data_IF_574536610437
#
_entry.id   IF_574536610437
#
_cell.length_a   1.000
_cell.length_b   1.000
_cell.length_c   1.000
_cell.angle_alpha   90.00
_cell.angle_beta   90.00
_cell.angle_gamma   90.00
#
_symmetry.space_group_name_H-M   'P 1'
#
loop_
_entity.id
_entity.type
_entity.pdbx_description
1 polymer ?
#
# COMPACT_ATOMS: atom_id res chain seq x y z
N UNK A 1 -25.05 -31.49 -84.83
CA UNK A 1 -24.48 -32.47 -84.48
C UNK A 1 -24.17 -32.02 -82.71
N UNK A 2 -24.84 -31.30 -81.90
CA UNK A 2 -24.15 -29.98 -81.30
C UNK A 2 -24.13 -30.43 -79.60
N UNK A 3 -22.57 -30.64 -78.90
CA UNK A 3 -22.43 -31.06 -78.34
C UNK A 3 -22.42 -29.74 -77.04
N UNK A 4 -23.40 -30.40 -75.89
CA UNK A 4 -23.71 -28.85 -74.98
C UNK A 4 -22.65 -29.75 -73.82
N UNK A 5 -21.78 -28.56 -73.46
CA UNK A 5 -20.90 -28.71 -72.25
C UNK A 5 -21.33 -28.33 -71.01
N UNK A 6 -22.28 -28.88 -69.67
CA UNK A 6 -22.99 -28.27 -68.94
C UNK A 6 -21.34 -27.98 -67.66
N UNK A 7 -20.87 -27.04 -67.72
CA UNK A 7 -20.07 -26.31 -66.49
C UNK A 7 -21.08 -26.43 -65.06
N UNK A 8 -20.50 -26.68 -64.00
CA UNK A 8 -21.20 -26.54 -62.65
C UNK A 8 -20.61 -25.76 -61.83
N UNK A 9 -21.07 -25.21 -61.50
CA UNK A 9 -20.18 -23.99 -60.59
C UNK A 9 -20.16 -24.96 -59.34
N UNK A 10 -18.58 -25.08 -58.57
CA UNK A 10 -18.18 -25.39 -57.57
C UNK A 10 -18.62 -24.44 -56.61
N UNK A 11 -19.47 -24.58 -55.67
CA UNK A 11 -19.19 -23.67 -54.69
C UNK A 11 -18.46 -23.73 -53.39
N UNK A 12 -17.29 -23.11 -53.39
CA UNK A 12 -16.88 -23.34 -52.23
C UNK A 12 -16.98 -22.67 -51.04
N UNK A 13 -17.51 -23.43 -49.73
CA UNK A 13 -18.01 -23.12 -48.42
C UNK A 13 -16.70 -22.95 -48.02
N UNK A 14 -16.25 -21.25 -47.64
CA UNK A 14 -15.61 -20.98 -46.88
C UNK A 14 -16.24 -21.63 -45.30
N UNK A 15 -15.82 -22.31 -44.81
CA UNK A 15 -15.51 -22.29 -43.13
C UNK A 15 -14.83 -21.07 -42.09
N UNK A 16 -15.93 -20.39 -41.64
CA UNK A 16 -15.13 -19.14 -41.10
C UNK A 16 -15.40 -20.32 -39.45
N UNK A 17 -13.65 -20.69 -39.36
CA UNK A 17 -13.64 -20.92 -38.39
C UNK A 17 -13.16 -19.57 -36.87
N UNK A 18 -14.38 -19.60 -36.11
CA UNK A 18 -14.30 -18.74 -35.02
C UNK A 18 -13.26 -19.23 -34.26
N UNK A 19 -11.95 -18.62 -34.35
CA UNK A 19 -11.21 -18.60 -33.36
C UNK A 19 -11.68 -18.66 -31.96
N UNK A 20 -12.09 -19.81 -31.10
CA UNK A 20 -12.35 -19.07 -29.79
C UNK A 20 -11.29 -18.52 -29.03
N UNK A 21 -11.09 -17.18 -29.28
CA UNK A 21 -10.16 -16.26 -28.42
C UNK A 21 -10.50 -17.38 -26.86
N UNK A 22 -9.70 -17.91 -26.71
CA UNK A 22 -9.35 -19.21 -25.04
C UNK A 22 -9.39 -17.93 -23.82
N UNK A 23 -11.01 -18.03 -23.39
CA UNK A 23 -11.10 -17.47 -21.94
C UNK A 23 -9.49 -17.20 -21.33
N UNK A 24 -9.22 -15.86 -20.33
CA UNK A 24 -7.89 -16.05 -20.03
C UNK A 24 -8.47 -16.88 -18.50
N UNK A 25 -7.39 -17.61 -18.74
CA UNK A 25 -7.52 -18.79 -16.83
C UNK A 25 -6.96 -17.88 -15.90
N UNK A 26 -6.46 -16.93 -16.02
CA UNK A 26 -5.57 -16.54 -14.81
C UNK A 26 -6.02 -14.70 -14.24
N UNK A 27 -6.30 -14.79 -12.84
CA UNK A 27 -6.50 -13.41 -12.26
C UNK A 27 -5.34 -12.43 -12.74
N UNK A 28 -5.97 -11.06 -13.09
CA UNK A 28 -4.94 -10.15 -13.26
C UNK A 28 -5.08 -9.32 -12.06
N UNK A 29 -4.35 -8.58 -11.47
CA UNK A 29 -4.63 -7.79 -10.13
C UNK A 29 -3.40 -6.67 -10.62
N UNK A 30 -3.47 -5.68 -10.53
CA UNK A 30 -2.45 -4.41 -10.13
C UNK A 30 -2.60 -3.31 -9.21
N UNK A 31 -1.47 -2.47 -8.76
CA UNK A 31 -1.95 -1.45 -7.96
C UNK A 31 -1.21 -1.00 -7.11
N UNK A 32 -1.84 -0.69 -5.52
CA UNK A 32 -0.85 -0.14 -4.67
C UNK A 32 0.79 -0.96 -4.57
N UNK A 33 1.99 -0.31 -3.86
CA UNK A 33 3.36 -1.30 -3.80
C UNK A 33 2.67 -1.85 -2.46
N UNK A 34 1.95 -1.01 -1.35
CA UNK A 34 2.19 -1.23 -0.31
C UNK A 34 1.03 -2.80 0.07
N UNK A 35 -0.07 -2.97 -1.04
CA UNK A 35 -0.99 -3.86 -0.85
C UNK A 35 -0.03 -5.36 -1.49
N UNK A 36 0.97 -4.62 -2.23
CA UNK A 36 1.65 -5.87 -3.06
C UNK A 36 2.18 -6.90 -2.62
N UNK A 37 2.56 -6.66 -1.59
CA UNK A 37 3.00 -8.30 -0.93
C UNK A 37 2.05 -9.11 -0.33
N UNK A 38 0.66 -8.37 0.41
CA UNK A 38 -0.31 -9.07 0.97
C UNK A 38 -0.73 -9.86 -0.70
N UNK A 39 -0.81 -9.31 -1.32
CA UNK A 39 -1.72 -9.68 -2.37
C UNK A 39 -0.67 -10.66 -3.03
N UNK A 40 0.32 -11.05 -3.67
CA UNK A 40 1.03 -12.08 -3.31
C UNK A 40 1.79 -12.97 -2.77
N UNK A 41 1.09 -12.85 -1.44
CA UNK A 41 1.49 -13.80 -0.27
C UNK A 41 -0.26 -14.85 -0.59
N UNK A 42 -1.37 -14.02 -0.65
CA UNK A 42 -2.83 -14.60 -1.13
C UNK A 42 -2.58 -15.15 -2.09
N UNK A 43 -2.01 -14.81 -3.15
CA UNK A 43 -2.42 -15.49 -5.07
C UNK A 43 -1.37 -16.84 -5.17
N UNK A 44 -0.44 -16.58 -4.22
CA UNK A 44 1.05 -17.93 -4.28
C UNK A 44 -0.01 -18.75 -3.33
N UNK A 45 -0.31 -18.43 -2.02
CA UNK A 45 -1.19 -19.62 -1.58
C UNK A 45 -2.31 -20.06 -1.72
N UNK A 46 -3.56 -19.37 -2.89
CA UNK A 46 -4.43 -19.64 -3.58
C UNK A 46 -4.22 -20.47 -4.56
N UNK A 47 -2.84 -20.08 -5.70
CA UNK A 47 -2.06 -21.77 -6.52
C UNK A 47 -1.80 -22.71 -5.93
N UNK A 48 -1.76 -22.20 -4.77
CA UNK A 48 -1.10 -24.14 -4.21
C UNK A 48 -2.97 -25.08 -3.34
N UNK A 49 -4.00 -23.99 -3.16
CA UNK A 49 -4.57 -24.45 -2.35
C UNK A 49 -5.88 -24.64 -3.47
N UNK A 50 -5.75 -24.29 -4.72
CA UNK A 50 -7.32 -24.31 -5.18
C UNK A 50 -7.15 -24.85 -6.79
N UNK A 51 -7.88 -25.30 -7.49
CA UNK A 51 -7.53 -25.68 -9.09
C UNK A 51 -7.30 -24.34 -9.86
N UNK A 52 -7.05 -23.25 -9.13
CA UNK A 52 -6.85 -22.36 -10.45
C UNK A 52 -5.60 -21.78 -10.11
N UNK A 53 -5.00 -21.47 -11.27
CA UNK A 53 -4.02 -21.03 -11.64
C UNK A 53 -3.55 -19.77 -10.96
N UNK A 54 -2.12 -19.19 -10.48
CA UNK A 54 -1.81 -18.51 -9.78
C UNK A 54 -2.36 -16.97 -10.32
N UNK A 55 -2.89 -15.83 -9.70
CA UNK A 55 -3.05 -14.94 -9.98
C UNK A 55 -1.89 -14.37 -10.12
N UNK A 56 -1.72 -13.52 -11.30
CA UNK A 56 -0.84 -12.69 -11.46
C UNK A 56 -0.64 -11.24 -10.70
N UNK A 57 -0.03 -10.87 -9.99
CA UNK A 57 -0.25 -9.46 -9.55
C UNK A 57 1.05 -8.88 -9.56
N UNK A 58 0.82 -7.34 -10.21
CA UNK A 58 1.68 -6.41 -10.49
C UNK A 58 1.52 -4.86 -9.34
N UNK A 59 2.69 -4.00 -9.02
CA UNK A 59 2.79 -3.19 -8.05
C UNK A 59 2.43 -2.03 -9.25
N UNK A 60 2.57 -0.91 -9.30
CA UNK A 60 3.13 0.78 -9.89
C UNK A 60 1.86 1.42 -9.01
N UNK A 61 1.63 1.45 -8.04
CA UNK A 61 0.56 2.65 -6.90
C UNK A 61 -0.78 2.36 -7.03
N UNK A 62 -1.32 2.82 -6.15
CA UNK A 62 -2.63 2.72 -6.06
C UNK A 62 -3.48 2.99 -7.46
N UNK A 63 -3.17 4.69 -7.62
CA UNK A 63 -3.78 5.78 -8.65
C UNK A 63 -3.48 4.60 -10.24
N UNK A 64 -2.34 4.28 -10.42
CA UNK A 64 -2.45 3.57 -11.44
C UNK A 64 -3.36 2.04 -11.80
N UNK A 65 -3.38 1.55 -10.64
CA UNK A 65 -4.20 0.34 -10.38
C UNK A 65 -5.59 0.54 -11.11
N UNK A 66 -6.17 1.74 -10.09
CA UNK A 66 -7.57 2.11 -10.24
C UNK A 66 -7.60 2.52 -11.82
N UNK A 67 -6.45 3.19 -12.62
CA UNK A 67 -6.63 3.58 -13.46
C UNK A 67 -6.93 2.72 -14.97
N UNK A 68 -5.70 1.74 -14.26
CA UNK A 68 -5.73 0.44 -15.30
C UNK A 68 -7.68 -0.58 -15.18
N UNK A 69 -8.20 -0.55 -13.70
CA UNK A 69 -9.26 -1.20 -13.22
C UNK A 69 -10.54 -0.23 -14.48
N UNK A 70 -10.22 0.99 -14.41
CA UNK A 70 -11.33 1.56 -15.31
C UNK A 70 -11.11 1.65 -16.80
N UNK A 71 -10.25 0.86 -17.42
CA UNK A 71 -9.58 0.95 -18.96
C UNK A 71 -11.45 -0.22 -19.79
N UNK A 72 -12.11 -0.39 -18.98
CA UNK A 72 -13.16 -1.46 -19.45
C UNK A 72 -13.12 -2.36 -18.93
N UNK A 73 -14.13 -3.36 -19.52
CA UNK A 73 -14.52 -5.10 -19.26
C UNK A 73 -13.98 -5.84 -20.42
N UNK A 74 -13.88 -7.10 -20.05
CA UNK A 74 -13.48 -7.97 -20.74
C UNK A 74 -12.05 -8.74 -20.51
N UNK A 75 -11.78 -9.77 -20.93
CA UNK A 75 -10.16 -10.46 -20.73
C UNK A 75 -9.07 -9.58 -21.04
N UNK A 76 -9.16 -9.08 -21.69
CA UNK A 76 -7.98 -7.88 -21.70
C UNK A 76 -7.88 -6.96 -20.99
N UNK A 77 -8.03 -6.94 -19.82
CA UNK A 77 -8.28 -5.71 -18.57
C UNK A 77 -8.28 -6.53 -17.44
N UNK A 78 -7.49 -6.00 -16.49
CA UNK A 78 -7.53 -6.36 -15.07
C UNK A 78 -8.27 -6.52 -14.16
N UNK A 79 -8.58 -7.43 -13.38
CA UNK A 79 -9.93 -8.15 -12.23
C UNK A 79 -9.96 -6.79 -11.12
N UNK A 80 -9.31 -6.79 -10.57
CA UNK A 80 -8.83 -6.40 -9.43
C UNK A 80 -7.11 -5.20 -9.36
N UNK A 81 -7.82 -3.85 -8.74
CA UNK A 81 -6.76 -2.97 -8.13
C UNK A 81 -6.60 -2.97 -6.57
N UNK A 82 -5.80 -3.02 -6.03
CA UNK A 82 -4.80 -2.96 -4.74
C UNK A 82 -4.88 -1.42 -4.80
N UNK A 83 -4.98 -1.16 -3.62
CA UNK A 83 -5.16 0.36 -3.00
C UNK A 83 -4.80 0.28 -1.69
N UNK A 84 -3.48 1.66 -1.54
CA UNK A 84 -3.57 2.06 -0.11
C UNK A 84 -4.65 2.93 0.22
N UNK A 85 -5.54 3.39 -0.63
CA UNK A 85 -6.34 4.46 -0.41
C UNK A 85 -7.12 4.48 -0.75
N UNK A 86 -8.38 4.73 -0.28
CA UNK A 86 -10.36 5.06 -0.84
C UNK A 86 -10.35 5.11 -2.59
N UNK A 87 -11.06 4.75 -3.30
CA UNK A 87 -11.10 5.11 -4.59
C UNK A 87 -11.77 6.43 -4.45
N UNK A 88 -11.24 7.44 -5.45
CA UNK A 88 -11.87 9.31 -5.78
C UNK A 88 -12.95 9.00 -6.68
N UNK A 89 -14.00 10.21 -6.27
CA UNK A 89 -15.28 10.29 -7.13
C UNK A 89 -14.54 10.36 -8.93
N UNK A 90 -13.10 10.86 -9.32
CA UNK A 90 -12.39 11.05 -10.28
C UNK A 90 -12.74 9.44 -10.89
N UNK A 91 -11.73 8.62 -10.00
CA UNK A 91 -11.62 7.41 -10.64
C UNK A 91 -13.08 6.48 -11.06
N UNK A 92 -14.10 7.40 -10.12
CA UNK A 92 -15.54 5.94 -10.28
C UNK A 92 -16.02 6.89 -11.71
N UNK A 93 -15.94 7.75 -11.88
CA UNK A 93 -16.77 8.58 -12.98
C UNK A 93 -15.73 8.07 -14.28
N UNK A 94 -13.99 8.04 -14.14
CA UNK A 94 -13.50 7.39 -15.09
C UNK A 94 -14.09 5.67 -15.63
N UNK A 95 -14.45 4.79 -14.27
CA UNK A 95 -14.63 4.01 -14.54
C UNK A 95 -16.09 3.87 -15.38
N UNK A 96 -16.86 4.54 -15.03
CA UNK A 96 -18.08 4.94 -15.41
C UNK A 96 -18.31 5.26 -16.73
N UNK A 97 -17.27 6.46 -17.55
CA UNK A 97 -17.37 7.01 -18.97
C UNK A 97 -16.85 5.53 -19.57
N UNK A 98 -16.20 4.75 -19.10
CA UNK A 98 -15.65 3.46 -19.55
C UNK A 98 -16.67 2.09 -19.64
N UNK A 99 -17.70 1.86 -19.02
CA UNK A 99 -18.88 1.06 -18.71
C UNK A 99 -18.19 -0.10 -17.58
N UNK A 100 -17.33 0.55 -16.57
CA UNK A 100 -16.98 -0.29 -15.32
C UNK A 100 -18.21 0.47 -14.24
N UNK A 101 -19.34 0.22 -14.37
CA UNK A 101 -19.94 0.57 -13.24
C UNK A 101 -20.21 0.24 -11.88
N UNK A 102 -20.23 -1.15 -12.04
CA UNK A 102 -20.13 -1.82 -10.41
C UNK A 102 -18.96 -2.56 -9.85
N UNK A 103 -18.14 -1.68 -9.34
CA UNK A 103 -17.15 -1.89 -8.39
C UNK A 103 -17.93 -2.52 -7.04
N UNK A 104 -16.99 -3.45 -6.79
CA UNK A 104 -16.86 -4.00 -4.93
C UNK A 104 -15.60 -3.51 -4.57
N UNK A 105 -16.00 -2.81 -3.42
CA UNK A 105 -14.62 -2.09 -2.16
C UNK A 105 -14.60 -3.30 -1.99
N UNK A 106 -13.59 -3.85 -1.19
CA UNK A 106 -13.29 -4.48 -0.26
C UNK A 106 -12.15 -3.95 0.52
N UNK A 107 -12.16 -3.93 2.03
CA UNK A 107 -11.37 -3.23 2.46
C UNK A 107 -10.89 -4.85 3.49
N UNK A 108 -9.26 -4.72 3.11
CA UNK A 108 -8.73 -6.04 3.35
C UNK A 108 -7.74 -5.92 5.00
N UNK A 109 -8.21 -4.84 5.70
CA UNK A 109 -7.25 -4.56 6.74
C UNK A 109 -6.64 -3.17 7.07
N UNK A 110 -5.83 -2.82 7.94
CA UNK A 110 -5.50 -1.61 7.79
C UNK A 110 -3.32 -1.66 7.87
N UNK A 111 -2.30 -0.74 7.31
CA UNK A 111 -1.42 -0.72 7.54
C UNK A 111 -1.08 0.16 8.39
N UNK A 112 -0.31 0.20 9.29
CA UNK A 112 -0.08 0.59 10.85
C UNK A 112 1.54 0.36 10.99
N UNK A 113 2.39 1.37 11.14
CA UNK A 113 3.64 1.28 11.49
C UNK A 113 4.08 1.70 12.86
N UNK A 114 4.86 1.71 13.66
CA UNK A 114 4.81 1.71 14.69
C UNK A 114 6.70 2.55 14.90
N UNK A 115 7.10 3.49 15.87
CA UNK A 115 8.30 3.54 16.43
C UNK A 115 8.70 2.85 17.98
N UNK A 116 9.71 1.95 17.84
CA UNK A 116 9.85 1.24 18.93
C UNK A 116 11.57 1.13 19.53
N UNK A 117 12.06 1.71 20.66
CA UNK A 117 12.97 1.44 21.43
C UNK A 117 13.18 -0.19 21.88
N UNK A 118 14.71 -0.28 22.39
CA UNK A 118 14.69 -1.55 23.32
C UNK A 118 14.11 -1.67 24.41
N UNK A 119 13.71 -2.85 25.48
CA UNK A 119 12.64 -2.84 26.21
C UNK A 119 13.65 -1.79 27.40
N UNK A 120 14.99 -1.72 27.24
CA UNK A 120 15.99 -1.29 28.18
C UNK A 120 16.16 0.32 27.79
N UNK A 121 15.71 0.34 26.41
CA UNK A 121 16.21 2.12 25.50
C UNK A 121 14.78 3.30 26.11
N UNK A 122 15.42 4.64 25.84
CA UNK A 122 14.57 5.48 26.16
C UNK A 122 13.59 5.38 25.86
N UNK A 123 12.23 5.86 26.19
CA UNK A 123 10.92 6.01 26.37
C UNK A 123 10.77 7.25 25.14
N UNK A 124 10.20 7.26 24.26
CA UNK A 124 9.77 8.15 23.18
C UNK A 124 8.34 8.24 23.00
N UNK A 125 7.92 10.02 23.25
CA UNK A 125 6.43 10.40 22.32
C UNK A 125 6.69 11.48 21.39
N UNK A 126 6.41 11.02 20.31
CA UNK A 126 7.43 11.29 19.18
C UNK A 126 5.86 12.14 18.26
N UNK A 127 5.98 13.15 17.58
CA UNK A 127 5.20 13.55 16.31
C UNK A 127 5.71 13.61 15.02
N UNK A 128 5.08 13.52 13.75
CA UNK A 128 5.51 13.75 12.45
C UNK A 128 6.87 14.55 11.96
N UNK A 129 6.31 15.69 12.97
CA UNK A 129 7.55 16.95 12.88
C UNK A 129 8.96 16.83 13.63
N UNK A 130 8.53 15.77 14.63
CA UNK A 130 9.92 15.87 15.66
C UNK A 130 10.60 14.63 14.50
N UNK A 131 9.96 13.24 14.00
CA UNK A 131 10.80 12.33 13.13
C UNK A 131 11.18 13.00 11.87
N UNK A 132 10.75 14.07 11.00
CA UNK A 132 10.98 14.87 10.28
C UNK A 132 12.26 15.57 10.15
N UNK A 133 12.26 16.07 11.48
CA UNK A 133 13.28 17.18 11.93
C UNK A 133 14.21 16.02 12.49
N UNK A 134 14.51 15.20 13.09
CA UNK A 134 15.56 14.15 13.13
C UNK A 134 16.03 13.56 11.84
N UNK A 135 14.91 12.91 10.88
CA UNK A 135 15.77 12.25 10.01
C UNK A 135 15.73 12.80 8.89
N UNK A 136 15.06 14.08 8.42
CA UNK A 136 14.85 15.20 6.57
C UNK A 136 16.53 15.05 6.60
N UNK A 137 16.97 15.15 5.27
CA UNK A 137 18.16 15.76 4.93
C UNK A 137 18.25 17.29 5.07
N UNK A 138 16.99 17.82 5.12
CA UNK A 138 17.45 19.19 5.07
C UNK A 138 15.99 19.50 5.74
N UNK A 139 16.45 20.78 6.59
CA UNK A 139 14.98 21.16 7.34
C UNK A 139 14.65 22.71 7.10
N UNK A 140 13.64 23.16 7.37
CA UNK A 140 13.16 24.63 7.48
C UNK A 140 13.53 25.04 8.61
N UNK A 141 14.30 26.63 8.70
CA UNK A 141 14.79 27.36 9.58
C UNK A 141 15.17 28.48 9.28
N UNK A 142 14.33 29.37 10.12
CA UNK A 142 14.57 30.69 9.53
C UNK A 142 13.86 31.44 8.66
N UNK A 143 12.96 30.78 8.22
CA UNK A 143 12.19 31.32 6.50
C UNK A 143 13.29 30.58 5.06
N UNK A 144 14.45 29.47 5.39
CA UNK A 144 14.92 28.50 4.82
C UNK A 144 15.31 27.46 5.01
N UNK A 145 15.75 26.68 3.54
CA UNK A 145 16.25 25.60 3.60
C UNK A 145 17.71 25.10 4.03
N UNK A 146 18.32 24.46 4.80
CA UNK A 146 19.18 24.31 5.59
C UNK A 146 18.92 22.84 5.81
N UNK A 147 20.54 21.99 6.15
CA UNK A 147 21.36 21.13 5.98
C UNK A 147 20.67 20.60 7.18
N UNK A 148 20.17 19.23 7.79
CA UNK A 148 19.93 18.78 8.96
C UNK A 148 21.40 18.56 9.76
N UNK A 149 20.91 19.39 10.79
CA UNK A 149 22.66 19.42 11.96
C UNK A 149 22.23 19.16 13.14
N UNK A 150 20.65 19.02 13.16
CA UNK A 150 20.70 17.79 14.69
C UNK A 150 21.73 16.83 15.05
N UNK A 151 21.65 16.45 15.59
CA UNK A 151 22.69 15.43 16.32
C UNK A 151 21.83 14.45 17.66
N UNK A 152 21.22 15.72 18.38
CA UNK A 152 20.32 14.23 19.56
C UNK A 152 18.44 14.75 19.30
N UNK A 153 17.88 14.08 19.80
CA UNK A 153 16.82 14.04 19.48
C UNK A 153 16.16 14.88 20.44
N UNK A 154 17.06 15.85 21.67
CA UNK A 154 16.61 16.68 22.42
C UNK A 154 17.15 18.37 21.41
N UNK A 155 18.14 17.99 20.19
CA UNK A 155 18.42 19.25 19.61
C UNK A 155 17.29 19.94 18.22
N UNK A 156 15.96 18.56 18.04
CA UNK A 156 14.86 18.55 17.32
C UNK A 156 14.02 19.07 18.54
N UNK A 157 13.54 18.08 19.36
CA UNK A 157 12.80 18.87 20.36
C UNK A 157 13.59 18.60 21.72
N UNK A 158 13.42 19.24 22.64
CA UNK A 158 14.11 19.62 24.19
C UNK A 158 12.91 18.49 25.06
N UNK A 159 11.69 18.42 24.86
CA UNK A 159 11.07 17.36 25.55
C UNK A 159 11.53 15.91 24.81
N UNK A 160 11.76 15.45 24.13
CA UNK A 160 12.55 14.59 23.58
C UNK A 160 14.01 14.02 24.58
N UNK A 161 14.49 12.68 23.89
CA UNK A 161 16.05 12.24 25.06
C UNK A 161 17.01 12.32 24.37
N UNK A 162 18.25 13.29 25.36
CA UNK A 162 18.61 13.63 24.47
C UNK A 162 19.84 12.68 24.45
N UNK A 163 19.56 11.52 23.85
CA UNK A 163 20.32 10.31 23.00
C UNK A 163 21.02 11.13 21.62
N UNK A 164 22.12 10.47 21.00
CA UNK A 164 22.35 10.54 19.71
C UNK A 164 21.14 10.12 18.59
N UNK A 165 20.86 10.90 17.77
CA UNK A 165 19.77 10.38 16.43
C UNK A 165 20.27 9.13 16.03
N UNK A 166 19.43 8.08 15.92
CA UNK A 166 19.77 6.61 15.18
C UNK A 166 18.28 6.09 14.90
N UNK A 167 18.04 5.79 13.90
CA UNK A 167 16.93 5.51 13.63
C UNK A 167 16.73 4.32 12.29
N UNK A 168 16.23 3.69 12.25
CA UNK A 168 16.26 2.25 11.21
C UNK A 168 15.23 1.82 10.75
N UNK A 169 14.93 2.61 9.93
CA UNK A 169 13.16 3.13 8.85
C UNK A 169 13.81 1.92 7.81
N UNK A 170 12.18 1.76 7.33
CA UNK A 170 11.90 1.20 6.31
C UNK A 170 12.66 1.28 5.13
N UNK A 171 13.69 0.25 4.12
CA UNK A 171 13.95 0.56 3.51
C UNK A 171 12.91 0.70 1.63
N UNK A 172 13.51 1.20 0.72
CA UNK A 172 12.41 1.64 -0.47
C UNK A 172 12.03 0.40 -0.91
N UNK A 173 12.34 -0.69 -0.71
CA UNK A 173 11.87 -1.90 -1.05
C UNK A 173 10.71 -2.46 -0.26
N UNK A 174 10.55 -1.87 0.72
CA UNK A 174 9.84 -2.07 1.77
C UNK A 174 8.28 -2.16 1.91
N UNK A 175 7.49 -2.65 2.10
CA UNK A 175 5.65 -2.00 1.60
C UNK A 175 5.47 -0.62 2.85
N UNK A 176 6.24 -0.93 4.05
CA UNK A 176 5.57 -0.15 4.63
C UNK A 176 6.43 1.16 4.70
N UNK A 177 7.62 1.58 4.07
CA UNK A 177 8.12 2.89 3.61
C UNK A 177 7.33 3.91 3.31
N UNK A 178 6.26 3.41 2.23
CA UNK A 178 5.11 4.53 1.18
C UNK A 178 4.61 5.12 2.34
N UNK A 179 4.47 4.25 3.69
CA UNK A 179 3.41 4.85 4.75
C UNK A 179 4.10 5.75 5.77
N UNK A 180 5.68 5.36 5.98
CA UNK A 180 6.61 6.08 6.84
C UNK A 180 6.73 7.56 6.02
N UNK A 181 6.73 7.14 4.55
CA UNK A 181 7.42 8.50 3.58
C UNK A 181 5.92 9.71 3.98
N UNK A 182 4.52 8.73 3.36
CA UNK A 182 3.26 9.57 3.33
C UNK A 182 3.23 10.21 4.79
N UNK A 183 2.98 9.52 5.81
CA UNK A 183 2.25 9.56 7.09
C UNK A 183 3.00 10.30 8.08
N UNK A 184 4.74 9.85 7.89
CA UNK A 184 5.29 11.05 8.64
C UNK A 184 6.48 11.73 8.19
N UNK A 185 6.98 11.39 6.90
CA UNK A 185 8.04 12.35 6.64
C UNK A 185 7.45 13.77 5.74
N UNK A 186 6.44 13.71 5.21
CA UNK A 186 5.26 14.41 4.73
C UNK A 186 4.38 15.50 5.12
N UNK A 187 4.06 14.60 6.12
CA UNK A 187 3.54 15.37 7.40
C UNK A 187 3.95 15.83 8.00
N UNK A 188 5.34 15.88 8.18
CA UNK A 188 6.29 16.77 9.18
C UNK A 188 6.54 17.47 8.71
N UNK A 189 7.04 17.39 7.15
CA UNK A 189 7.51 18.60 6.29
C UNK A 189 7.09 19.56 5.87
N UNK A 190 5.11 19.35 5.40
CA UNK A 190 3.86 20.27 5.60
C UNK A 190 4.16 21.09 6.76
N UNK A 191 3.98 20.39 8.04
CA UNK A 191 3.72 21.35 9.23
C UNK A 191 4.83 21.98 9.84
N UNK A 192 6.03 21.87 9.44
CA UNK A 192 7.33 22.50 9.85
C UNK A 192 7.00 23.74 8.82
N UNK A 193 6.09 23.65 7.16
CA UNK A 193 6.54 24.88 6.56
C UNK A 193 8.12 24.54 5.42
N UNK A 194 8.37 23.28 5.51
CA UNK A 194 9.51 23.28 4.39
C UNK A 194 8.52 22.52 3.27
N UNK A 195 7.90 21.76 3.05
CA UNK A 195 7.54 21.98 1.72
C UNK A 195 7.29 23.13 0.75
N UNK A 196 6.43 23.92 1.54
CA UNK A 196 6.21 25.31 0.76
C UNK A 196 7.47 25.87 0.22
N UNK A 197 8.29 25.98 1.21
CA UNK A 197 9.88 26.35 0.53
C UNK A 197 11.04 25.25 -0.44
N UNK A 198 9.74 23.87 -0.43
CA UNK A 198 10.46 23.18 -1.45
C UNK A 198 10.17 23.44 -2.81
N UNK A 199 8.71 23.36 -2.58
CA UNK A 199 7.84 24.17 -3.41
C UNK A 199 8.10 25.30 -4.43
N UNK A 200 8.39 26.00 -3.31
CA UNK A 200 8.92 27.44 -3.71
C UNK A 200 10.32 27.39 -4.56
N UNK A 201 11.18 26.62 -4.01
CA UNK A 201 12.64 26.20 -4.70
C UNK A 201 12.83 25.20 -6.02
N UNK A 202 11.34 24.52 -6.37
CA UNK A 202 11.26 23.31 -7.35
C UNK A 202 11.69 24.63 -8.99
N UNK A 203 12.07 23.88 -9.74
CA UNK A 203 12.91 24.18 -11.11
C UNK A 203 11.79 23.10 -12.37
N UNK A 204 10.60 22.59 -11.33
CA UNK A 204 9.23 21.60 -12.39
C UNK A 204 8.75 22.89 -13.44
N UNK A 205 8.76 21.97 -14.54
CA UNK A 205 7.75 22.73 -15.72
C UNK A 205 6.65 22.94 -15.89
N UNK A 206 5.82 22.69 -14.30
CA UNK A 206 4.69 23.05 -14.21
C UNK A 206 4.25 22.36 -12.34
N UNK A 207 2.99 23.23 -12.38
CA UNK A 207 2.88 22.81 -10.62
C UNK A 207 2.76 21.65 -10.40
N UNK A 208 2.36 20.59 -11.09
CA UNK A 208 2.52 19.32 -10.60
C UNK A 208 3.62 18.76 -10.88
N UNK A 209 4.66 19.35 -11.37
CA UNK A 209 5.92 18.76 -11.64
C UNK A 209 6.83 19.29 -10.41
N UNK A 210 6.62 20.55 -9.88
CA UNK A 210 6.80 21.23 -8.77
C UNK A 210 6.63 20.45 -7.47
N UNK A 211 5.09 20.42 -7.30
CA UNK A 211 4.78 19.24 -6.29
C UNK A 211 4.93 18.10 -6.06
N UNK A 212 5.55 17.81 -7.04
CA UNK A 212 6.25 16.30 -7.51
C UNK A 212 7.64 16.50 -6.74
N UNK A 213 8.45 17.47 -7.05
CA UNK A 213 9.82 17.53 -6.29
C UNK A 213 9.73 18.03 -5.31
N UNK A 214 8.21 18.60 -4.80
CA UNK A 214 8.17 18.81 -2.95
C UNK A 214 8.42 17.71 -2.47
N UNK A 215 7.16 17.23 -2.74
CA UNK A 215 6.59 15.66 -1.90
C UNK A 215 8.28 15.10 -2.05
N UNK A 216 9.09 15.08 -3.29
CA UNK A 216 10.25 13.71 -3.33
C UNK A 216 11.34 14.34 -2.23
N UNK A 217 11.27 15.67 -1.92
CA UNK A 217 12.36 16.42 -1.21
C UNK A 217 11.80 16.24 0.36
N UNK A 218 10.66 15.92 0.51
CA UNK A 218 9.85 15.72 1.90
C UNK A 218 10.36 14.28 2.56
N UNK A 219 10.38 13.29 1.40
CA UNK A 219 10.65 11.94 1.80
C UNK A 219 11.89 11.38 1.63
N UNK A 220 13.29 12.60 1.44
CA UNK A 220 14.69 12.40 1.31
C UNK A 220 15.24 12.30 2.78
N UNK A 221 16.06 11.37 3.35
CA UNK A 221 16.46 11.21 4.46
C UNK A 221 17.61 11.81 4.65
N UNK A 222 18.48 12.19 5.34
CA UNK A 222 19.85 12.40 5.87
C UNK A 222 20.58 11.42 5.17
N UNK A 223 22.03 11.04 5.24
CA UNK A 223 22.65 10.36 4.72
C UNK A 223 24.15 10.36 5.42
N UNK A 224 23.81 10.89 6.45
CA UNK A 224 25.21 10.80 7.49
C UNK A 224 25.59 9.66 8.73
N UNK A 225 24.43 8.57 8.53
CA UNK A 225 24.29 7.52 9.16
C UNK A 225 23.77 7.50 10.43
N UNK A 226 23.06 8.59 10.57
CA UNK A 226 21.94 8.63 11.80
C UNK A 226 20.65 7.79 11.50
N UNK A 227 20.12 8.06 9.90
CA UNK A 227 18.92 8.04 9.06
C UNK A 227 19.69 6.23 7.99
N UNK A 228 19.30 5.48 8.37
CA UNK A 228 19.45 3.96 7.68
C UNK A 228 18.20 3.37 7.58
N UNK A 229 18.36 3.22 5.84
CA UNK A 229 17.32 2.36 5.83
C UNK A 229 17.64 1.00 5.90
N UNK A 230 16.70 0.03 6.24
CA UNK A 230 16.58 -1.67 6.35
C UNK A 230 15.97 -1.79 5.08
N UNK A 231 16.37 -2.81 4.62
CA UNK A 231 16.25 -3.47 3.30
C UNK A 231 15.66 -4.83 3.75
N UNK A 232 16.03 -5.51 4.53
CA UNK A 232 15.59 -6.78 5.43
C UNK A 232 14.37 -6.93 5.63
N UNK A 233 14.27 -7.59 6.73
CA UNK A 233 12.67 -7.50 7.28
C UNK A 233 12.99 -7.19 8.91
N UNK A 234 11.70 -7.14 9.69
CA UNK A 234 11.67 -6.69 10.82
C UNK A 234 13.14 -7.50 11.93
N UNK A 235 13.22 -8.50 11.44
CA UNK A 235 14.05 -9.41 12.37
C UNK A 235 15.37 -8.56 12.27
N UNK A 236 15.67 -8.25 11.08
CA UNK A 236 16.92 -7.56 10.94
C UNK A 236 16.71 -6.17 11.21
N UNK A 237 15.92 -5.03 12.12
CA UNK A 237 15.63 -3.97 12.34
C UNK A 237 15.52 -4.17 14.05
N UNK A 238 14.98 -5.33 14.34
CA UNK A 238 15.02 -5.77 15.68
C UNK A 238 16.75 -5.86 16.22
N UNK A 239 17.29 -6.60 15.36
CA UNK A 239 18.69 -7.03 15.50
C UNK A 239 19.65 -5.61 15.70
N UNK A 240 19.58 -4.90 14.77
CA UNK A 240 20.03 -3.79 15.10
C UNK A 240 19.58 -2.90 16.58
N UNK A 241 18.06 -3.15 16.93
CA UNK A 241 18.14 -2.24 18.41
C UNK A 241 18.79 -3.07 19.03
N UNK A 242 18.46 -4.28 19.24
CA UNK A 242 19.16 -4.90 20.26
C UNK A 242 20.94 -4.50 20.72
N UNK A 243 21.58 -4.00 19.44
CA UNK A 243 22.92 -3.85 19.38
C UNK A 243 22.72 -2.50 20.13
N UNK A 244 21.99 -1.51 20.02
CA UNK A 244 22.07 0.04 19.87
C UNK A 244 20.88 0.21 20.58
N UNK A 245 20.91 0.06 21.83
CA UNK A 245 19.32 0.20 22.71
C UNK A 245 18.92 1.64 22.68
N UNK A 246 20.02 2.33 22.69
CA UNK A 246 19.48 3.73 22.39
C UNK A 246 19.29 4.59 20.89
N UNK A 247 18.50 3.67 19.97
CA UNK A 247 18.64 3.59 18.33
C UNK A 247 16.73 3.54 18.86
N UNK A 248 15.93 3.57 17.59
CA UNK A 248 14.44 3.62 17.34
C UNK A 248 14.48 2.97 16.38
N UNK A 249 13.74 2.35 15.71
CA UNK A 249 13.36 1.15 15.06
C UNK A 249 11.65 1.27 13.94
N UNK A 250 11.30 1.05 13.15
CA UNK A 250 10.67 1.02 13.11
C UNK A 250 9.79 -0.37 12.16
N UNK A 251 8.54 -0.36 12.50
CA UNK A 251 8.03 -2.01 12.94
C UNK A 251 6.65 -1.65 12.35
N UNK A 252 5.86 -3.20 11.54
CA UNK A 252 4.56 -2.90 11.62
C UNK A 252 4.22 -3.58 12.98
N UNK A 253 2.97 -2.98 13.34
CA UNK A 253 2.32 -3.13 14.76
C UNK A 253 1.99 -4.23 15.08
N UNK A 254 1.35 -5.62 13.94
CA UNK A 254 1.64 -6.77 14.61
C UNK A 254 3.23 -7.94 14.83
N UNK A 255 4.22 -6.74 14.15
CA UNK A 255 5.59 -7.55 14.78
C UNK A 255 5.65 -7.37 15.95
N UNK A 256 5.48 -5.86 16.51
CA UNK A 256 6.00 -5.05 17.35
C UNK A 256 4.99 -6.15 18.39
N UNK A 257 3.96 -6.05 18.94
CA UNK A 257 2.64 -6.76 19.24
C UNK A 257 3.52 -8.28 19.71
N UNK A 258 3.98 -8.98 19.21
CA UNK A 258 4.51 -10.41 18.93
C UNK A 258 6.12 -10.36 19.51
N UNK A 259 6.62 -8.84 19.68
CA UNK A 259 8.20 -8.39 20.50
C UNK A 259 8.20 -7.49 21.82
N UNK A 260 6.95 -7.61 22.12
CA UNK A 260 6.73 -6.35 23.19
C UNK A 260 7.58 -6.83 24.57
N UNK A 261 8.25 -7.90 24.53
CA UNK A 261 9.25 -8.49 25.70
C UNK A 261 10.67 -8.14 25.29
N UNK A 262 10.45 -7.54 24.24
CA UNK A 262 12.20 -6.81 23.93
C UNK A 262 11.86 -5.58 23.41
N UNK A 263 10.90 -4.60 23.18
CA UNK A 263 10.58 -3.63 22.41
C UNK A 263 10.10 -3.10 23.13
N UNK A 264 9.98 -1.50 23.60
CA UNK A 264 8.86 -0.86 24.19
C UNK A 264 8.64 0.59 22.91
N UNK A 265 7.16 0.65 22.76
CA UNK A 265 6.54 1.79 21.82
C UNK A 265 6.36 3.16 21.91
N UNK A 266 7.05 4.11 21.02
CA UNK A 266 6.45 4.84 21.43
C UNK A 266 5.29 5.38 20.94
N UNK A 267 4.66 6.83 21.33
CA UNK A 267 3.52 7.23 21.28
C UNK A 267 3.75 7.90 20.16
N UNK A 268 2.32 8.29 19.25
CA UNK A 268 2.57 9.43 18.30
C UNK A 268 1.38 10.17 18.32
N UNK A 269 1.52 11.51 18.62
CA UNK A 269 0.73 12.82 18.94
C UNK A 269 0.57 12.34 20.25
N UNK A 270 0.65 11.53 21.16
CA UNK A 270 0.43 11.11 22.40
C UNK A 270 -0.51 9.83 21.87
N UNK A 271 -0.96 9.21 21.50
CA UNK A 271 -1.30 8.56 20.73
C UNK A 271 -0.56 6.47 20.77
N UNK A 272 -0.99 5.90 21.62
CA UNK A 272 -0.15 4.68 21.33
C UNK A 272 -1.21 3.77 20.42
N UNK A 273 0.04 3.31 19.51
CA UNK A 273 -0.68 2.37 18.70
C UNK A 273 -1.00 1.12 19.38
N UNK A 274 -2.45 0.74 18.24
CA UNK A 274 -3.01 -0.20 18.57
C UNK A 274 -4.24 -0.61 17.51
N UNK A 275 -4.32 -2.02 17.49
CA UNK A 275 -5.07 -2.13 16.96
C UNK A 275 -7.00 -1.59 16.59
N UNK A 276 -7.01 -1.05 18.25
CA UNK A 276 -7.83 -0.43 18.06
C UNK A 276 -7.84 1.16 18.12
N UNK A 277 -6.74 1.81 17.79
CA UNK A 277 -6.60 3.46 18.06
C UNK A 277 -6.32 3.37 16.27
N UNK A 278 -5.74 2.37 15.70
CA UNK A 278 -5.61 2.22 14.54
C UNK A 278 -6.99 2.18 13.15
N UNK A 279 -7.71 1.32 13.99
CA UNK A 279 -8.47 0.77 13.37
C UNK A 279 -9.97 1.79 13.20
N UNK A 280 -9.06 2.71 14.59
CA UNK A 280 -10.64 3.88 14.68
C UNK A 280 -10.43 4.90 14.11
N UNK A 281 -9.01 5.28 12.95
CA UNK A 281 -8.22 6.46 12.48
C UNK A 281 -7.29 7.20 13.71
N UNK A 282 -7.44 6.72 14.84
CA UNK A 282 -6.87 7.99 15.70
C UNK A 282 -6.11 7.83 15.85
N UNK A 283 -4.54 6.67 15.53
CA UNK A 283 -3.22 6.47 15.66
C UNK A 283 -2.94 7.01 13.92
N UNK A 284 -2.48 8.35 14.03
CA UNK A 284 -1.53 8.92 12.98
C UNK A 284 -1.05 8.01 11.92
N UNK A 285 -0.43 6.99 12.16
CA UNK A 285 1.11 6.84 11.34
C UNK A 285 0.57 5.17 11.08
N UNK A 286 -1.05 5.22 9.91
CA UNK A 286 -2.25 4.36 9.65
C UNK A 286 -2.90 4.27 8.70
N UNK A 287 -3.50 3.76 7.67
CA UNK A 287 -4.37 3.71 6.66
C UNK A 287 -4.74 2.57 6.13
N UNK A 288 -5.97 2.16 6.13
CA UNK A 288 -7.01 1.50 5.50
C UNK A 288 -6.31 1.15 4.12
N UNK A 289 -6.48 -0.03 3.92
CA UNK A 289 -6.47 -1.20 2.75
C UNK A 289 -7.23 -1.70 2.04
N UNK A 290 -7.59 -1.52 0.64
CA UNK A 290 -8.60 -1.77 0.05
C UNK A 290 -8.07 -2.76 -1.28
N UNK A 291 -8.79 -3.45 -1.74
CA UNK A 291 -8.97 -3.78 -3.87
C UNK A 291 -10.22 -3.75 -3.73
N UNK A 292 -10.48 -3.19 -5.26
CA UNK A 292 -11.73 -2.82 -5.79
C UNK A 292 -11.67 -4.45 -6.94
N UNK A 293 -12.80 -4.83 -7.06
CA UNK A 293 -13.27 -5.53 -7.83
C UNK A 293 -14.26 -5.24 -8.99
N UNK A 294 -13.94 -5.69 -10.27
CA UNK A 294 -14.93 -5.65 -11.59
C UNK A 294 -15.93 -6.64 -11.17
N UNK A 295 -16.81 -5.91 -10.73
CA UNK A 295 -18.15 -7.10 -10.39
C UNK A 295 -18.16 -8.22 -11.71
N UNK A 296 -18.55 -7.09 -12.95
CA UNK A 296 -18.59 -8.07 -14.10
C UNK A 296 -18.13 -9.11 -14.51
N UNK A 297 -16.67 -9.24 -13.71
CA UNK A 297 -16.05 -10.58 -14.09
C UNK A 297 -16.02 -11.22 -13.34
N UNK A 298 -16.56 -11.45 -12.85
CA UNK A 298 -17.04 -12.65 -11.65
C UNK A 298 -18.05 -13.93 -12.45
N UNK A 299 -17.68 -14.90 -12.43
CA UNK A 299 -18.57 -15.98 -13.39
C UNK A 299 -18.00 -16.00 -14.71
N UNK A 300 -16.93 -14.81 -15.12
CA UNK A 300 -16.69 -14.50 -16.40
C UNK A 300 -14.78 -15.34 -16.58
N UNK A 301 -14.49 -14.56 -15.64
CA UNK A 301 -12.91 -14.90 -15.05
C UNK A 301 -12.64 -16.05 -14.17
N UNK A 302 -12.45 -17.26 -14.57
CA UNK A 302 -12.32 -18.87 -13.24
C UNK A 302 -11.35 -18.27 -11.95
N UNK A 303 -12.17 -18.35 -11.03
CA UNK A 303 -11.37 -18.30 -9.90
C UNK A 303 -11.56 -17.07 -9.19
N UNK A 304 -12.18 -15.95 -9.70
CA UNK A 304 -12.30 -14.31 -8.86
C UNK A 304 -12.87 -14.83 -8.14
N UNK A 305 -14.04 -15.05 -7.63
CA UNK A 305 -15.18 -15.26 -6.79
C UNK A 305 -14.37 -16.00 -5.67
N UNK A 306 -13.57 -16.76 -5.73
CA UNK A 306 -12.78 -18.17 -4.82
C UNK A 306 -11.66 -17.07 -4.35
N UNK A 307 -10.97 -16.28 -5.45
CA UNK A 307 -10.02 -15.69 -4.68
C UNK A 307 -10.11 -14.04 -3.49
N UNK A 308 -11.31 -13.37 -4.19
CA UNK A 308 -11.90 -12.36 -3.27
C UNK A 308 -12.20 -12.98 -2.10
N UNK A 309 -12.61 -14.12 -1.96
CA UNK A 309 -13.61 -14.86 -0.28
C UNK A 309 -12.28 -14.86 0.47
N UNK A 310 -11.17 -15.73 -0.28
CA UNK A 310 -9.88 -16.06 0.06
C UNK A 310 -8.99 -15.22 0.63
N UNK A 311 -8.73 -14.43 0.02
CA UNK A 311 -8.31 -13.10 0.73
C UNK A 311 -9.18 -12.50 2.00
N UNK A 312 -9.98 -12.52 2.49
CA UNK A 312 -10.59 -11.70 3.30
C UNK A 312 -11.62 -13.02 4.41
N UNK A 313 -10.47 -14.36 3.99
CA UNK A 313 -10.81 -15.39 4.97
C UNK A 313 -10.25 -14.81 6.42
N UNK A 314 -10.37 -15.59 7.56
CA UNK A 314 -9.83 -15.62 8.74
C UNK A 314 -8.26 -15.99 8.89
N UNK A 315 -8.20 -16.86 7.65
CA UNK A 315 -6.83 -17.78 7.60
C UNK A 315 -5.74 -16.65 7.23
N UNK A 316 -6.36 -15.82 6.32
CA UNK A 316 -5.77 -14.68 5.59
C UNK A 316 -5.50 -13.91 6.27
N UNK A 317 -6.82 -12.51 6.34
CA UNK A 317 -6.80 -11.37 6.66
C UNK A 317 -7.40 -11.17 8.73
N UNK A 318 -7.86 -12.51 8.73
CA UNK A 318 -8.10 -12.38 10.43
C UNK A 318 -7.22 -12.27 11.44
N UNK A 319 -7.54 -12.10 12.46
CA UNK A 319 -6.78 -11.85 13.73
C UNK A 319 -5.56 -13.21 13.57
N UNK A 320 -4.38 -13.30 13.61
CA UNK A 320 -3.93 -14.44 13.67
C UNK A 320 -3.71 -15.33 12.22
N UNK A 321 -4.19 -14.37 11.31
CA UNK A 321 -4.39 -15.10 10.00
C UNK A 321 -2.64 -14.59 9.24
N UNK A 322 -2.24 -15.43 8.18
CA UNK A 322 -0.84 -15.30 7.41
C UNK A 322 -0.97 -13.92 7.16
N UNK A 323 -1.55 -12.57 6.90
CA UNK A 323 -1.03 -11.47 6.86
C UNK A 323 -0.82 -10.79 8.13
N UNK A 324 -1.21 -10.97 9.22
CA UNK A 324 -1.05 -10.50 10.24
C UNK A 324 0.61 -10.66 10.53
N UNK A 325 1.01 -11.99 10.29
CA UNK A 325 2.57 -12.07 10.26
C UNK A 325 3.36 -11.14 9.77
N UNK A 326 3.18 -10.47 8.27
CA UNK A 326 3.52 -9.54 7.18
C UNK A 326 3.14 -7.89 7.81
N UNK A 327 2.20 -7.76 9.02
CA UNK A 327 2.18 -6.65 9.43
C UNK A 327 0.66 -5.99 9.16
N UNK A 328 -0.13 -6.65 8.32
CA UNK A 328 -1.56 -6.23 8.20
C UNK A 328 -2.21 -6.43 9.46
N UNK A 329 -2.86 -5.03 10.11
CA UNK A 329 -3.39 -5.09 11.16
C UNK A 329 -5.19 -5.27 10.59
N UNK A 330 -5.54 -6.36 11.30
CA UNK A 330 -7.04 -6.80 10.89
C UNK A 330 -8.05 -6.02 10.98
N UNK A 331 -9.05 -6.40 10.23
CA UNK A 331 -10.25 -5.30 10.12
C UNK A 331 -11.19 -5.62 11.38
N UNK A 332 -11.67 -4.90 12.34
CA UNK A 332 -12.56 -5.52 12.97
C UNK A 332 -13.88 -5.71 12.76
N UNK A 333 -14.50 -5.46 11.27
CA UNK A 333 -15.07 -5.37 10.82
C UNK A 333 -14.91 -6.56 9.29
N UNK A 334 -14.16 -7.06 9.93
CA UNK A 334 -13.80 -8.41 8.38
C UNK A 334 -14.92 -9.20 8.43
N UNK A 335 -15.19 -9.36 9.21
CA UNK A 335 -16.68 -10.12 9.32
C UNK A 335 -17.96 -9.82 8.27
N UNK A 336 -18.14 -7.97 8.63
CA UNK A 336 -19.01 -7.52 7.48
C UNK A 336 -18.77 -7.64 5.67
N UNK A 337 -17.25 -7.34 6.16
CA UNK A 337 -16.63 -7.06 4.53
C UNK A 337 -16.89 -8.88 3.70
N UNK A 338 -16.76 -10.00 4.72
CA UNK A 338 -16.63 -10.85 3.91
C UNK A 338 -18.45 -11.15 3.41
N UNK A 339 -19.25 -10.67 4.43
CA UNK A 339 -20.83 -10.88 3.90
C UNK A 339 -20.76 -10.09 2.75
N UNK A 340 -20.34 -8.99 2.81
CA UNK A 340 -20.27 -8.28 1.40
C UNK A 340 -19.88 -8.59 0.63
N UNK A 341 -18.84 -9.55 0.68
CA UNK A 341 -18.25 -10.56 -0.87
C UNK A 341 -18.68 -11.79 -0.80
N UNK A 342 -19.15 -12.03 -0.13
CA UNK A 342 -20.20 -13.35 -0.59
C UNK A 342 -21.53 -12.88 -1.07
N UNK A 343 -21.95 -12.03 -0.77
CA UNK A 343 -23.50 -11.35 -1.12
C UNK A 343 -23.06 -10.34 -2.57
N UNK A 344 -21.54 -10.77 -2.75
CA UNK A 344 -21.04 -9.33 -4.48
C UNK A 344 -21.75 -8.07 -4.19
N UNK A 345 -21.19 -7.43 -2.88
CA UNK A 345 -21.90 -6.26 -2.81
C UNK A 345 -21.49 -4.78 -3.95
N UNK A 346 -21.95 -4.21 -4.55
CA UNK A 346 -21.72 -3.07 -5.03
C UNK A 346 -21.38 -1.85 -3.94
N UNK A 347 -20.36 -1.62 -4.30
CA UNK A 347 -19.72 0.11 -3.26
C UNK A 347 -21.04 0.82 -3.51
N UNK A 348 -21.16 1.47 -1.87
CA UNK A 348 -22.10 2.57 -2.63
C UNK A 348 -21.48 3.65 -2.69
N UNK A 349 -22.25 4.83 -3.33
CA UNK A 349 -21.61 6.14 -3.53
C UNK A 349 -20.85 6.47 -2.63
N UNK A 350 -19.94 7.60 -2.91
CA UNK A 350 -18.70 8.42 -2.41
C UNK A 350 -20.10 9.38 -1.82
N UNK A 351 -20.02 9.82 -0.75
CA UNK A 351 -20.43 10.96 0.32
C UNK A 351 -19.64 11.91 0.04
#
# INVERSE_FOLDING_TARGET
MLKHHLTAPLIAAFALTASAAGARDNLQIAGSSTVLPYATIVAEAFGENFEFPTPVVEGGGSGAGRKKLCEGLGEATIDIANSSSRIKQSDIDLCNANGVTDLMEVRIGFDGIVFASDINGPDFALTPTDVFGALSAQVAKDGALMANAAKTWADVNAALPAQDILAFIPGTKHGTREVFDVKVLEAGCKETGAYDLFLAGSSGADDAAKEKDAVAACHATRTDGMSVDIDGDYTETLSRIAANASAIGVFGLSFYENNTDKLKVATMNGIAPSVESISKGEYPVSRPLYFYVKKAHIGVIPGLKEYVSFFVSDDMAGPGGALADYGLVPDPELAATQAAVEAETVMAPLK
#
